data_IF_876635894464
#
_entry.id   IF_876635894464
#
_cell.length_a   1.000
_cell.length_b   1.000
_cell.length_c   1.000
_cell.angle_alpha   90.00
_cell.angle_beta   90.00
_cell.angle_gamma   90.00
#
_symmetry.space_group_name_H-M   'P 1'
#
loop_
_entity.id
_entity.type
_entity.pdbx_description
1 polymer ?
#
# COMPACT_ATOMS: atom_id res chain seq x y z
N UNK A 1 -39.33 16.26 22.55
CA UNK A 1 -39.56 16.34 21.00
C UNK A 1 -38.37 16.26 20.13
N UNK A 2 -37.71 15.55 19.49
CA UNK A 2 -37.24 15.05 18.64
C UNK A 2 -35.61 15.84 18.35
N UNK A 3 -34.83 15.81 17.89
CA UNK A 3 -33.50 16.66 17.31
C UNK A 3 -33.51 15.93 16.11
N UNK A 4 -33.57 17.06 15.26
CA UNK A 4 -33.49 16.51 13.38
C UNK A 4 -32.04 16.80 13.26
N UNK A 5 -31.15 15.53 13.48
CA UNK A 5 -29.63 15.29 12.77
C UNK A 5 -29.65 15.05 11.11
N UNK A 6 -29.45 16.19 10.75
CA UNK A 6 -28.95 16.33 8.96
C UNK A 6 -27.63 15.81 8.77
N UNK A 7 -28.04 14.85 8.25
CA UNK A 7 -26.99 14.08 7.81
C UNK A 7 -25.99 14.76 6.60
N UNK A 8 -24.65 14.99 7.31
CA UNK A 8 -23.12 14.96 6.47
C UNK A 8 -23.43 16.14 5.09
N UNK A 9 -23.17 17.25 5.88
CA UNK A 9 -23.12 19.03 4.86
C UNK A 9 -21.45 19.05 4.89
N UNK A 10 -21.00 18.42 3.73
CA UNK A 10 -19.44 18.80 3.67
C UNK A 10 -19.08 20.02 3.97
N UNK A 11 -18.36 21.43 4.80
CA UNK A 11 -17.74 22.49 4.51
C UNK A 11 -16.23 22.90 4.06
N UNK A 12 -16.21 23.45 3.73
CA UNK A 12 -14.95 23.83 3.30
C UNK A 12 -15.34 24.67 4.39
N UNK A 13 -13.40 24.48 4.70
CA UNK A 13 -13.03 25.81 5.81
C UNK A 13 -12.47 26.68 4.73
N UNK A 14 -12.74 27.93 4.32
CA UNK A 14 -12.46 28.62 3.60
C UNK A 14 -11.77 29.70 4.94
N UNK A 15 -10.03 29.51 4.43
CA UNK A 15 -8.68 30.11 5.01
C UNK A 15 -8.87 31.51 4.46
N UNK A 16 -9.24 32.43 4.03
CA UNK A 16 -8.96 33.43 2.82
C UNK A 16 -7.65 34.12 3.60
N UNK A 17 -7.16 34.24 4.50
CA UNK A 17 -5.68 34.50 5.13
C UNK A 17 -5.24 33.77 6.19
N UNK A 18 -3.76 33.52 6.19
CA UNK A 18 -3.16 32.46 7.06
C UNK A 18 -3.21 32.76 9.05
N UNK A 19 -3.84 33.87 8.99
CA UNK A 19 -4.63 34.05 10.36
C UNK A 19 -5.66 33.46 10.66
N UNK A 20 -6.77 33.30 9.87
CA UNK A 20 -8.10 32.44 9.81
C UNK A 20 -7.57 31.12 10.58
N UNK A 21 -6.79 30.27 9.78
CA UNK A 21 -5.93 28.99 10.28
C UNK A 21 -5.70 29.07 11.68
N UNK A 22 -5.12 30.02 12.37
CA UNK A 22 -5.02 29.79 13.57
C UNK A 22 -5.77 30.07 14.92
N UNK A 23 -7.37 30.59 14.18
CA UNK A 23 -8.42 30.79 15.20
C UNK A 23 -8.55 29.47 16.08
N UNK A 24 -8.98 29.05 16.96
CA UNK A 24 -9.33 27.91 17.80
C UNK A 24 -10.51 27.26 17.47
N UNK A 25 -11.54 27.53 17.04
CA UNK A 25 -12.60 26.74 15.97
C UNK A 25 -12.17 26.10 14.30
N UNK A 26 -11.01 27.16 13.84
CA UNK A 26 -10.63 26.58 13.02
C UNK A 26 -9.53 25.48 12.77
N UNK A 27 -8.88 25.50 13.90
CA UNK A 27 -7.62 24.75 14.81
C UNK A 27 -8.70 23.31 14.83
N UNK A 28 -9.61 23.30 15.56
CA UNK A 28 -10.60 22.40 16.38
C UNK A 28 -10.86 21.55 15.36
N UNK A 29 -12.06 22.30 14.48
CA UNK A 29 -12.40 21.59 13.14
C UNK A 29 -11.51 20.81 12.43
N UNK A 30 -10.23 21.16 12.28
CA UNK A 30 -9.37 20.57 11.39
C UNK A 30 -8.57 19.20 12.21
N UNK A 31 -8.83 19.03 13.38
CA UNK A 31 -8.12 18.32 14.84
C UNK A 31 -9.27 17.40 14.51
N UNK A 32 -10.53 17.78 14.13
CA UNK A 32 -12.06 16.77 14.47
C UNK A 32 -11.72 15.80 12.96
N UNK A 33 -11.60 16.96 11.86
CA UNK A 33 -11.30 16.35 10.60
C UNK A 33 -10.23 14.88 10.76
N UNK A 34 -8.85 15.92 11.32
CA UNK A 34 -7.68 14.57 10.94
C UNK A 34 -8.23 13.25 11.79
N UNK A 35 -8.51 13.15 13.30
CA UNK A 35 -9.50 12.80 13.60
C UNK A 35 -10.22 11.64 13.04
N UNK A 36 -11.14 11.70 12.35
CA UNK A 36 -12.19 11.52 11.59
C UNK A 36 -11.78 10.58 10.61
N UNK A 37 -10.81 11.17 9.55
CA UNK A 37 -9.98 10.62 8.72
C UNK A 37 -9.24 9.21 9.12
N UNK A 38 -8.51 9.56 10.37
CA UNK A 38 -7.64 8.16 10.94
C UNK A 38 -8.20 7.27 11.68
N UNK A 39 -9.78 7.82 12.31
CA UNK A 39 -10.58 6.80 12.30
C UNK A 39 -11.35 5.72 11.11
N UNK A 40 -11.50 6.65 10.33
CA UNK A 40 -12.08 6.28 9.32
C UNK A 40 -11.17 5.18 8.14
N UNK A 41 -9.43 5.24 8.05
CA UNK A 41 -8.61 4.66 7.89
C UNK A 41 -8.35 3.10 8.44
N UNK A 42 -8.79 3.61 9.89
CA UNK A 42 -8.26 2.37 10.74
C UNK A 42 -9.09 1.16 10.99
N UNK A 43 -10.24 1.58 10.53
CA UNK A 43 -11.65 0.96 10.61
C UNK A 43 -11.49 -0.05 9.06
N UNK A 44 -11.25 0.72 7.96
CA UNK A 44 -10.86 -0.13 6.57
C UNK A 44 -9.54 -1.09 6.65
N UNK A 45 -9.02 -0.59 7.21
CA UNK A 45 -7.75 -2.08 7.88
C UNK A 45 -8.44 -2.95 7.99
N UNK A 46 -8.63 -2.72 9.18
CA UNK A 46 -9.20 -4.06 10.16
C UNK A 46 -10.32 -4.53 9.61
N UNK A 47 -11.13 -4.05 8.58
CA UNK A 47 -11.66 -4.88 7.69
C UNK A 47 -11.07 -5.83 6.72
N UNK A 48 -10.46 -4.98 5.79
CA UNK A 48 -9.35 -5.70 5.08
C UNK A 48 -8.72 -7.17 5.57
N UNK A 49 -7.94 -6.67 6.88
CA UNK A 49 -7.36 -8.05 8.20
C UNK A 49 -8.86 -9.13 8.21
N UNK A 50 -9.49 -8.71 8.63
CA UNK A 50 -10.87 -9.75 9.02
C UNK A 50 -11.25 -10.78 7.56
N UNK A 51 -11.40 -9.64 6.68
CA UNK A 51 -11.70 -10.73 5.10
C UNK A 51 -10.56 -11.53 4.75
N UNK A 52 -9.47 -11.18 4.81
CA UNK A 52 -7.75 -11.86 4.57
C UNK A 52 -7.61 -12.95 5.74
N UNK A 53 -8.27 -12.94 6.97
CA UNK A 53 -8.27 -13.75 8.17
C UNK A 53 -9.30 -15.03 7.95
N UNK A 54 -10.64 -14.82 7.54
CA UNK A 54 -11.69 -15.43 6.82
C UNK A 54 -11.41 -16.21 5.56
N UNK A 55 -10.86 -16.31 4.84
CA UNK A 55 -10.13 -16.30 3.17
C UNK A 55 -9.30 -17.81 4.40
N UNK A 56 -8.29 -17.29 4.66
CA UNK A 56 -7.49 -18.31 5.30
C UNK A 56 -8.01 -19.64 5.64
N UNK A 57 -9.09 -19.03 6.68
CA UNK A 57 -9.78 -20.42 7.72
C UNK A 57 -10.40 -21.36 6.54
N UNK A 58 -10.89 -20.68 5.40
CA UNK A 58 -12.01 -21.30 4.42
C UNK A 58 -10.57 -22.63 3.91
N UNK A 59 -9.43 -22.36 3.53
CA UNK A 59 -8.66 -23.22 2.64
C UNK A 59 -8.32 -23.51 3.35
N UNK A 60 -7.68 -23.72 5.02
CA UNK A 60 -7.72 -24.18 6.20
C UNK A 60 -8.63 -25.69 6.15
N UNK A 61 -9.99 -25.55 6.21
CA UNK A 61 -11.04 -26.32 6.04
C UNK A 61 -11.28 -27.41 4.84
N UNK A 62 -10.48 -26.75 3.87
CA UNK A 62 -10.75 -27.20 2.67
C UNK A 62 -9.68 -28.25 2.28
N UNK A 63 -8.43 -28.60 2.86
CA UNK A 63 -7.37 -29.19 3.31
C UNK A 63 -7.59 -30.41 3.56
N UNK A 64 -8.46 -30.07 5.13
CA UNK A 64 -9.17 -30.78 5.70
C UNK A 64 -10.07 -32.09 5.53
N UNK A 65 -10.88 -31.71 3.84
CA UNK A 65 -11.68 -32.59 4.10
C UNK A 65 -11.48 -33.33 2.58
N UNK A 66 -9.80 -33.45 2.39
CA UNK A 66 -8.91 -34.12 1.14
C UNK A 66 -8.73 -35.04 1.91
N UNK A 67 -8.21 -35.62 2.62
CA UNK A 67 -7.50 -36.70 3.77
C UNK A 67 -8.48 -37.64 4.02
N UNK A 68 -9.50 -38.07 3.74
CA UNK A 68 -9.86 -39.33 4.41
C UNK A 68 -11.19 -39.75 3.53
N UNK A 69 -11.04 -40.83 2.65
CA UNK A 69 -11.68 -42.35 2.85
C UNK A 69 -11.73 -42.92 1.27
N UNK A 70 -10.96 -43.96 1.15
CA UNK A 70 -11.21 -44.74 0.23
C UNK A 70 -11.12 -46.05 0.75
N UNK A 71 -11.92 -46.49 0.35
CA UNK A 71 -12.53 -48.59 0.63
C UNK A 71 -14.00 -48.46 0.34
N UNK A 72 -14.26 -49.05 -0.44
CA UNK A 72 -15.64 -50.36 -0.89
C UNK A 72 -16.91 -50.01 -0.23
N UNK A 73 -18.17 -49.98 -1.24
CA UNK A 73 -19.36 -50.54 -0.47
C UNK A 73 -19.70 -51.79 0.17
N UNK A 74 -21.23 -52.40 -0.09
CA UNK A 74 -22.30 -52.13 -0.72
C UNK A 74 -23.48 -51.53 -0.11
N UNK A 75 -24.74 -51.14 -0.94
CA UNK A 75 -25.81 -51.65 -1.46
C UNK A 75 -27.22 -51.94 -0.48
N UNK A 76 -27.84 -51.25 -0.51
CA UNK A 76 -29.09 -51.81 -0.41
C UNK A 76 -30.08 -50.76 -0.56
N UNK A 77 -31.45 -50.89 -1.39
CA UNK A 77 -32.40 -50.05 -2.15
C UNK A 77 -33.08 -50.04 -0.95
N UNK A 78 -34.33 -48.88 -1.11
CA UNK A 78 -35.70 -48.96 -2.02
C UNK A 78 -36.68 -48.18 -1.45
N UNK A 79 -37.68 -46.82 -1.63
CA UNK A 79 -37.52 -46.90 -3.08
C UNK A 79 -38.61 -45.53 -3.47
N UNK A 80 -38.86 -45.18 -4.71
CA UNK A 80 -39.18 -44.13 -4.96
C UNK A 80 -40.61 -43.65 -5.48
N UNK A 81 -41.44 -42.75 -5.66
CA UNK A 81 -41.46 -42.08 -7.09
C UNK A 81 -41.76 -40.29 -7.21
N UNK A 82 -41.26 -40.21 -8.58
CA UNK A 82 -40.88 -38.54 -8.73
C UNK A 82 -41.84 -38.37 -10.11
N UNK A 83 -42.81 -37.53 -9.83
CA UNK A 83 -43.88 -36.66 -10.88
C UNK A 83 -43.37 -34.92 -11.15
N UNK A 84 -43.63 -34.72 -12.24
CA UNK A 84 -43.91 -33.43 -13.17
C UNK A 84 -42.65 -33.21 -13.52
N UNK A 85 -42.17 -32.86 -14.98
CA UNK A 85 -42.16 -31.97 -15.21
C UNK A 85 -42.31 -30.77 -15.55
N UNK A 86 -41.58 -29.47 -15.37
CA UNK A 86 -41.21 -28.14 -16.00
C UNK A 86 -39.93 -27.50 -16.07
N UNK A 87 -39.56 -27.31 -17.03
CA UNK A 87 -38.52 -26.63 -17.62
C UNK A 87 -38.12 -24.93 -16.76
N UNK A 88 -36.99 -25.35 -16.45
CA UNK A 88 -36.41 -23.87 -15.47
C UNK A 88 -35.30 -23.93 -16.31
N UNK A 89 -35.47 -22.36 -17.01
CA UNK A 89 -33.87 -21.40 -17.54
C UNK A 89 -33.07 -21.90 -16.60
N UNK A 90 -32.31 -22.26 -16.52
CA UNK A 90 -30.93 -22.32 -15.96
C UNK A 90 -30.08 -20.96 -16.44
N UNK A 91 -29.96 -20.03 -15.93
CA UNK A 91 -29.74 -18.30 -16.46
C UNK A 91 -27.76 -18.53 -15.83
N UNK A 92 -27.49 -18.83 -16.78
CA UNK A 92 -26.09 -19.09 -16.57
C UNK A 92 -25.49 -17.66 -16.65
N UNK A 93 -25.69 -17.26 -15.66
CA UNK A 93 -25.06 -16.12 -14.22
C UNK A 93 -23.52 -16.40 -14.09
N UNK A 94 -22.57 -16.33 -15.21
CA UNK A 94 -21.25 -16.56 -14.70
C UNK A 94 -20.91 -16.09 -13.69
N UNK A 95 -20.49 -16.82 -12.80
CA UNK A 95 -19.92 -16.02 -11.86
C UNK A 95 -18.97 -15.17 -11.84
N UNK A 96 -18.50 -13.87 -11.55
CA UNK A 96 -17.58 -12.91 -11.76
C UNK A 96 -16.58 -13.28 -11.28
N UNK A 97 -15.37 -13.05 -12.47
CA UNK A 97 -13.75 -13.46 -12.34
C UNK A 97 -13.38 -13.20 -11.20
N UNK A 98 -14.10 -12.42 -10.06
CA UNK A 98 -13.57 -11.56 -8.51
C UNK A 98 -13.41 -12.58 -7.70
N UNK A 99 -14.32 -13.61 -7.84
CA UNK A 99 -14.78 -14.98 -7.12
C UNK A 99 -13.93 -15.92 -7.13
N UNK A 100 -13.02 -16.62 -8.35
CA UNK A 100 -12.80 -17.73 -8.76
C UNK A 100 -11.33 -17.89 -8.64
N UNK A 101 -10.21 -16.88 -8.20
CA UNK A 101 -9.05 -17.00 -7.67
C UNK A 101 -8.97 -18.11 -6.77
N UNK A 102 -8.52 -19.15 -7.75
CA UNK A 102 -8.13 -20.51 -6.88
C UNK A 102 -7.62 -20.09 -5.82
N UNK A 103 -8.32 -21.44 -4.28
CA UNK A 103 -8.03 -21.53 -3.47
C UNK A 103 -6.67 -21.50 -2.67
N UNK A 104 -5.64 -21.57 -3.42
CA UNK A 104 -4.51 -21.47 -3.36
C UNK A 104 -3.22 -20.17 -4.02
N UNK A 105 -4.19 -19.23 -4.31
CA UNK A 105 -3.89 -17.79 -4.79
C UNK A 105 -2.33 -17.94 -5.54
N UNK A 106 -2.32 -18.97 -6.44
CA UNK A 106 -1.30 -19.02 -7.70
C UNK A 106 -1.39 -17.89 -8.22
N UNK A 107 -0.25 -17.09 -8.36
CA UNK A 107 -0.12 -16.11 -9.59
C UNK A 107 -0.15 -16.88 -10.84
N UNK A 108 -0.94 -17.26 -11.49
CA UNK A 108 -1.53 -17.82 -12.65
C UNK A 108 -0.99 -17.64 -13.73
N UNK A 109 -0.23 -16.33 -14.30
CA UNK A 109 0.70 -15.49 -14.97
C UNK A 109 2.17 -15.74 -14.79
N UNK A 110 2.70 -16.07 -13.66
CA UNK A 110 3.89 -16.20 -12.72
C UNK A 110 4.54 -14.48 -12.97
N UNK A 111 3.69 -13.29 -12.80
CA UNK A 111 4.15 -12.27 -13.28
C UNK A 111 4.93 -11.70 -11.65
N UNK A 112 4.73 -12.24 -10.52
CA UNK A 112 5.80 -12.23 -9.37
C UNK A 112 6.90 -12.86 -9.17
N UNK A 113 8.03 -11.89 -8.92
CA UNK A 113 9.32 -12.56 -8.53
C UNK A 113 9.48 -14.09 -7.83
N UNK A 114 8.68 -13.85 -6.97
CA UNK A 114 8.56 -15.14 -6.27
C UNK A 114 7.45 -15.45 -5.59
N UNK A 115 6.59 -16.39 -5.33
CA UNK A 115 5.46 -16.85 -4.45
C UNK A 115 5.48 -16.19 -3.55
N UNK A 116 4.31 -15.63 -2.71
CA UNK A 116 4.15 -14.77 -1.29
C UNK A 116 3.95 -15.99 -0.54
N UNK A 117 4.66 -15.81 0.57
CA UNK A 117 4.07 -16.49 2.11
C UNK A 117 2.52 -16.05 2.08
N UNK A 118 1.87 -16.64 2.80
CA UNK A 118 0.31 -16.31 3.44
C UNK A 118 0.55 -14.68 3.90
N UNK A 119 1.05 -14.14 4.88
CA UNK A 119 1.68 -13.07 5.22
C UNK A 119 1.72 -11.79 4.32
N UNK A 120 2.45 -12.56 3.28
CA UNK A 120 2.81 -11.23 2.02
C UNK A 120 2.03 -11.44 1.25
N UNK A 121 1.03 -12.23 0.86
CA UNK A 121 -0.59 -11.85 -0.01
C UNK A 121 -1.35 -11.45 0.70
N UNK A 122 -1.32 -11.24 2.50
CA UNK A 122 -2.28 -10.33 2.94
C UNK A 122 -1.70 -8.83 2.64
N UNK A 123 -0.45 -8.51 2.87
CA UNK A 123 -0.11 -7.63 2.66
C UNK A 123 0.34 -7.06 1.29
N UNK A 124 0.30 -7.41 0.06
CA UNK A 124 0.49 -7.61 -1.36
C UNK A 124 -1.52 -6.51 -1.44
N UNK A 125 -2.28 -7.46 -1.01
CA UNK A 125 -3.72 -7.39 -0.56
C UNK A 125 -3.99 -5.69 -0.49
N UNK A 126 -3.37 -5.81 0.91
CA UNK A 126 -3.59 -4.44 1.43
C UNK A 126 -2.87 -3.24 0.95
N UNK A 127 -2.01 -3.53 0.13
CA UNK A 127 -1.03 -2.38 -0.55
C UNK A 127 -1.98 -2.37 -1.78
N UNK A 128 -2.58 -2.88 -2.41
CA UNK A 128 -3.28 -2.44 -3.41
C UNK A 128 -4.37 -1.98 -3.17
N UNK A 129 -5.61 -2.59 -2.31
CA UNK A 129 -7.01 -2.56 -2.38
C UNK A 129 -6.83 -1.09 -1.12
N UNK A 130 -6.45 -0.49 -0.39
CA UNK A 130 -5.92 -0.12 1.13
C UNK A 130 -5.06 1.53 0.85
N UNK A 131 -3.86 0.65 0.54
CA UNK A 131 -2.77 1.94 0.69
C UNK A 131 -2.94 3.09 -0.66
N UNK A 132 -2.76 1.94 -1.44
CA UNK A 132 -3.21 2.89 -3.24
C UNK A 132 -3.86 3.87 -2.87
N UNK A 133 -5.38 3.37 -2.89
CA UNK A 133 -6.42 4.26 -2.33
C UNK A 133 -6.01 5.33 -1.95
N UNK A 134 -5.64 4.57 -0.43
CA UNK A 134 -5.54 6.21 0.59
C UNK A 134 -4.57 7.00 0.41
N UNK A 135 -3.29 6.75 -0.32
CA UNK A 135 -2.62 7.69 -0.28
C UNK A 135 -2.45 8.87 -1.69
N UNK A 136 -3.50 7.64 -2.25
CA UNK A 136 -3.81 8.98 -4.21
C UNK A 136 -4.89 9.74 -3.29
N UNK A 137 -5.20 9.43 -2.55
CA UNK A 137 -6.76 11.13 -1.39
C UNK A 137 -6.13 11.72 -0.93
N UNK A 138 -5.14 11.19 0.14
CA UNK A 138 -4.47 11.88 1.42
C UNK A 138 -2.71 11.97 1.10
N UNK A 139 -2.22 11.34 0.52
CA UNK A 139 -0.94 12.52 -0.01
C UNK A 139 -1.46 13.85 -0.32
N UNK A 140 -0.96 14.28 0.22
CA UNK A 140 -1.49 15.80 -0.06
C UNK A 140 0.15 16.14 -1.51
N UNK A 141 -0.42 15.07 -2.69
CA UNK A 141 0.24 15.24 -3.75
C UNK A 141 0.24 16.84 -4.28
N UNK A 142 1.02 17.74 -4.09
CA UNK A 142 1.22 18.98 -4.70
C UNK A 142 1.92 18.56 -6.19
N UNK A 143 1.86 17.36 -6.49
CA UNK A 143 2.49 17.02 -7.61
C UNK A 143 1.56 17.40 -8.83
N UNK A 144 1.20 17.39 -10.06
CA UNK A 144 0.58 17.66 -11.07
C UNK A 144 -0.49 16.45 -11.58
N UNK A 145 -0.37 15.61 -9.97
CA UNK A 145 -0.92 14.64 -10.46
C UNK A 145 -2.51 14.36 -9.61
N UNK A 146 -4.06 14.42 -10.11
CA UNK A 146 -4.99 14.10 -9.44
C UNK A 146 -4.44 12.88 -9.05
N UNK A 147 -5.76 12.24 -8.01
CA UNK A 147 -5.84 10.94 -7.07
C UNK A 147 -6.27 9.92 -7.60
N UNK A 148 -7.09 9.92 -9.34
CA UNK A 148 -7.36 9.33 -10.37
C UNK A 148 -5.55 8.25 -11.06
N UNK A 149 -4.94 9.73 -11.40
CA UNK A 149 -3.92 9.66 -11.91
C UNK A 149 -2.83 8.86 -11.06
N UNK A 150 -2.59 9.48 -9.62
CA UNK A 150 -1.62 8.62 -8.94
C UNK A 150 -2.03 7.03 -8.95
N UNK A 151 -3.30 6.68 -8.47
CA UNK A 151 -3.38 5.55 -8.56
C UNK A 151 -3.63 4.47 -9.97
N UNK A 152 -3.58 5.22 -10.96
CA UNK A 152 -3.27 4.32 -12.63
C UNK A 152 -1.74 4.25 -12.67
N UNK A 153 -1.04 5.28 -12.00
CA UNK A 153 0.42 5.46 -12.24
C UNK A 153 0.60 4.27 -11.35
N UNK A 154 0.25 4.12 -9.88
CA UNK A 154 0.98 3.36 -9.21
C UNK A 154 0.55 2.15 -9.51
N UNK A 155 -0.86 1.55 -10.15
CA UNK A 155 -1.49 0.20 -10.49
C UNK A 155 -0.60 -0.17 -11.67
N UNK A 156 -0.45 0.74 -12.77
CA UNK A 156 0.14 -0.16 -13.92
C UNK A 156 1.68 0.17 -14.21
N UNK A 157 2.07 1.06 -13.35
CA UNK A 157 3.62 1.35 -13.42
C UNK A 157 4.83 0.88 -12.58
N UNK A 158 4.15 1.05 -10.97
CA UNK A 158 4.65 1.00 -9.83
C UNK A 158 4.63 -0.28 -9.91
N UNK A 159 3.56 -0.79 -9.77
CA UNK A 159 3.06 -2.63 -8.69
C UNK A 159 3.57 -3.37 -9.68
N UNK A 160 3.65 -3.38 -11.07
CA UNK A 160 4.01 -4.08 -12.28
C UNK A 160 5.82 -4.29 -11.98
N UNK A 161 6.21 -3.41 -12.20
CA UNK A 161 7.81 -3.07 -11.95
C UNK A 161 7.93 -3.87 -10.42
N UNK A 162 7.66 -3.31 -10.09
CA UNK A 162 7.90 -3.91 -8.51
C UNK A 162 7.27 -5.89 -8.30
N UNK A 163 6.63 -6.31 -8.95
CA UNK A 163 6.12 -7.28 -8.43
C UNK A 163 7.11 -8.37 -9.41
N UNK A 164 7.57 -7.55 -10.61
CA UNK A 164 8.36 -8.48 -11.55
C UNK A 164 9.53 -9.02 -11.05
N UNK A 165 10.30 -7.72 -10.11
CA UNK A 165 12.14 -7.82 -9.29
C UNK A 165 11.80 -8.19 -8.23
N UNK A 166 12.46 -9.42 -7.69
CA UNK A 166 12.72 -9.20 -6.08
C UNK A 166 13.41 -8.39 -5.45
N UNK A 167 14.22 -7.92 -5.86
CA UNK A 167 14.93 -6.29 -5.24
C UNK A 167 13.64 -5.10 -4.83
N UNK A 168 13.05 -5.39 -5.69
CA UNK A 168 11.79 -4.34 -5.51
C UNK A 168 10.44 -4.90 -4.93
N UNK A 169 10.23 -6.16 -5.04
CA UNK A 169 8.73 -6.30 -4.14
C UNK A 169 8.64 -6.24 -2.62
N UNK A 170 10.08 -6.43 -2.39
CA UNK A 170 9.70 -6.29 -0.58
C UNK A 170 9.68 -4.60 -0.24
N UNK A 171 9.79 -3.40 -1.21
CA UNK A 171 8.90 -1.99 -1.24
C UNK A 171 7.87 -2.03 -1.21
N UNK A 172 6.92 -2.57 -1.68
CA UNK A 172 5.32 -3.51 -0.96
C UNK A 172 5.60 -3.54 0.34
N UNK A 173 5.80 -4.56 0.87
CA UNK A 173 5.81 -5.16 1.90
C UNK A 173 6.36 -4.28 3.14
N UNK A 174 7.04 -3.82 3.02
CA UNK A 174 7.99 -2.87 3.55
C UNK A 174 6.89 -1.79 3.91
N UNK A 175 6.10 -0.79 2.67
CA UNK A 175 5.00 0.16 2.82
C UNK A 175 3.64 -0.04 3.60
N UNK A 176 3.18 -1.19 3.07
CA UNK A 176 2.22 -1.99 3.93
C UNK A 176 2.09 -2.05 5.47
N UNK A 177 3.26 -2.98 6.23
CA UNK A 177 3.82 -3.18 6.72
C UNK A 177 3.99 -1.87 8.08
N UNK A 178 4.87 -0.93 7.39
CA UNK A 178 4.42 0.35 8.56
C UNK A 178 3.55 0.98 8.28
N UNK A 179 2.42 0.78 7.23
CA UNK A 179 1.45 1.92 7.59
C UNK A 179 0.20 1.15 8.64
N UNK A 180 0.30 -0.26 8.20
CA UNK A 180 -0.77 -1.45 9.34
C UNK A 180 0.11 -0.99 10.99
N UNK A 181 1.71 -0.60 10.83
CA UNK A 181 1.92 -0.47 12.45
C UNK A 181 1.87 1.01 13.28
N UNK A 182 1.55 2.19 12.21
CA UNK A 182 0.93 3.24 12.37
C UNK A 182 -1.13 2.92 12.44
N UNK A 183 -1.45 2.47 12.04
CA UNK A 183 -2.92 1.92 12.20
C UNK A 183 -3.50 1.63 12.96
N UNK A 184 -2.26 0.47 14.00
CA UNK A 184 -2.44 -0.36 15.00
C UNK A 184 -1.75 -0.05 16.19
N UNK A 185 -1.85 1.67 16.61
CA UNK A 185 -1.02 1.47 17.91
C UNK A 185 -1.52 1.49 19.41
N UNK A 186 -2.66 0.59 19.35
CA UNK A 186 -3.48 0.40 20.47
C UNK A 186 -3.08 -1.35 21.19
N UNK A 187 -2.63 -2.22 19.83
CA UNK A 187 -2.64 -3.79 19.78
C UNK A 187 -0.86 -3.63 19.40
N UNK A 188 -0.40 -3.69 21.18
CA UNK A 188 0.87 -3.79 21.29
C UNK A 188 1.66 -4.61 20.33
N UNK A 189 1.24 -5.98 20.62
CA UNK A 189 1.60 -7.17 20.02
C UNK A 189 1.62 -7.24 18.27
N UNK A 190 0.69 -7.03 17.93
CA UNK A 190 0.39 -6.77 16.38
C UNK A 190 1.31 -5.34 15.71
N UNK A 191 1.59 -4.53 16.46
CA UNK A 191 1.98 -3.21 16.20
C UNK A 191 3.30 -3.51 15.97
N UNK A 192 4.08 -4.71 17.13
CA UNK A 192 5.13 -5.02 17.10
C UNK A 192 6.11 -6.06 15.78
N UNK A 193 4.66 -6.73 15.69
CA UNK A 193 4.79 -7.97 14.68
C UNK A 193 5.24 -7.00 13.43
N UNK A 194 4.58 -6.20 13.01
CA UNK A 194 4.71 -5.54 11.90
C UNK A 194 5.57 -4.22 11.27
N UNK A 195 6.12 -3.87 12.66
CA UNK A 195 7.23 -3.53 12.84
C UNK A 195 8.47 -3.61 12.72
N UNK A 196 8.21 -5.32 13.27
CA UNK A 196 9.61 -6.45 12.77
C UNK A 196 9.99 -6.32 11.80
N UNK A 197 8.70 -6.87 11.00
CA UNK A 197 8.41 -7.24 9.39
C UNK A 197 8.74 -6.07 8.89
N UNK A 198 8.71 -4.99 8.81
CA UNK A 198 8.72 -3.73 7.80
C UNK A 198 10.89 -3.33 8.50
N UNK A 199 11.00 -3.61 9.31
CA UNK A 199 12.68 -3.69 9.80
C UNK A 199 13.02 -4.64 8.56
N UNK A 200 13.06 -5.79 8.42
CA UNK A 200 13.36 -7.32 7.67
C UNK A 200 13.44 -6.28 5.84
N UNK A 201 11.59 -5.89 5.52
CA UNK A 201 12.01 -6.17 4.15
C UNK A 201 12.66 -4.71 4.41
N UNK A 202 12.69 -3.15 5.24
CA UNK A 202 13.88 -2.56 5.05
C UNK A 202 15.33 -2.91 4.98
N UNK A 203 15.79 -3.58 5.66
CA UNK A 203 16.70 -4.41 5.33
C UNK A 203 17.46 -4.97 4.23
N UNK A 204 16.29 -5.74 3.45
CA UNK A 204 16.42 -6.51 2.55
C UNK A 204 16.47 -5.60 1.41
N UNK A 205 15.38 -4.19 1.24
CA UNK A 205 15.26 -3.77 -0.14
C UNK A 205 17.25 -2.49 0.30
N UNK A 206 17.60 -2.26 1.25
CA UNK A 206 18.47 -1.89 1.45
C UNK A 206 20.28 -2.09 0.54
N UNK A 207 20.00 -3.45 1.17
CA UNK A 207 20.88 -4.64 0.63
C UNK A 207 20.80 -4.67 -0.89
N UNK A 208 19.54 -4.67 -1.19
CA UNK A 208 19.48 -5.20 -2.73
C UNK A 208 19.69 -3.72 -3.62
N UNK A 209 19.71 -2.54 -3.20
CA UNK A 209 19.98 -1.28 -3.55
C UNK A 209 21.32 -1.41 -3.59
N UNK A 210 22.19 -1.67 -2.34
CA UNK A 210 23.59 -1.45 -2.63
C UNK A 210 23.98 -2.45 -3.43
N UNK A 211 23.38 -3.63 -3.46
CA UNK A 211 23.75 -4.66 -4.79
C UNK A 211 24.09 -3.95 -5.87
N UNK A 212 22.88 -3.54 -6.01
CA UNK A 212 22.61 -2.95 -7.51
C UNK A 212 23.42 -1.96 -8.24
N UNK A 213 23.81 -1.21 -7.02
CA UNK A 213 24.81 0.18 -7.20
C UNK A 213 25.86 -0.37 -7.22
N UNK A 214 26.39 -1.35 -6.52
CA UNK A 214 27.97 -1.73 -6.55
C UNK A 214 28.35 -2.61 -7.80
N UNK A 215 27.17 -3.37 -8.43
CA UNK A 215 27.56 -3.74 -9.76
C UNK A 215 27.23 -3.20 -11.21
N UNK A 216 26.84 -1.71 -10.97
CA UNK A 216 26.26 -1.22 -12.16
C UNK A 216 28.21 -0.06 -12.20
N UNK A 217 28.92 -0.47 -12.29
CA UNK A 217 30.07 0.40 -12.74
C UNK A 217 30.03 0.67 -14.27
N UNK A 218 29.38 0.63 -14.72
CA UNK A 218 29.52 0.98 -16.47
C UNK A 218 28.29 1.30 -17.22
N UNK A 219 26.88 0.62 -16.65
CA UNK A 219 25.33 0.19 -16.95
C UNK A 219 24.95 1.30 -16.90
N UNK A 220 23.70 1.96 -17.18
CA UNK A 220 22.66 2.85 -16.52
C UNK A 220 22.04 2.12 -15.64
N UNK A 221 21.63 2.88 -14.37
CA UNK A 221 21.18 2.23 -13.63
C UNK A 221 19.54 2.12 -13.51
N UNK A 222 19.43 1.22 -13.30
CA UNK A 222 17.65 0.14 -14.01
C UNK A 222 16.76 1.60 -12.90
N UNK A 223 15.50 1.34 -13.85
CA UNK A 223 14.49 2.25 -13.05
C UNK A 223 14.15 1.93 -11.88
N UNK A 224 14.17 0.24 -11.21
CA UNK A 224 13.72 -0.82 -10.85
C UNK A 224 14.96 -0.17 -9.31
N UNK A 225 15.98 -0.09 -9.44
CA UNK A 225 16.87 0.41 -8.33
C UNK A 225 16.56 1.84 -8.22
N UNK A 226 16.22 3.09 -8.95
CA UNK A 226 15.58 3.65 -8.75
C UNK A 226 14.34 4.29 -7.87
N UNK A 227 13.61 3.15 -8.04
CA UNK A 227 12.07 3.45 -7.69
C UNK A 227 12.69 2.94 -6.03
N UNK A 228 13.35 1.80 -5.71
CA UNK A 228 13.29 1.20 -4.80
C UNK A 228 14.11 2.48 -3.74
N UNK A 229 14.70 3.33 -4.38
CA UNK A 229 15.68 4.19 -3.64
C UNK A 229 14.60 5.79 -3.20
N UNK A 230 14.20 5.35 -4.04
CA UNK A 230 12.35 6.34 -3.84
C UNK A 230 11.96 5.98 -2.62
N UNK A 231 11.32 4.77 -2.91
CA UNK A 231 10.40 4.57 -1.76
C UNK A 231 11.03 4.69 -0.27
N UNK A 232 11.92 4.01 -0.40
CA UNK A 232 13.33 4.19 0.88
C UNK A 232 13.10 5.68 1.66
N UNK A 233 13.48 6.43 0.56
CA UNK A 233 13.16 7.90 1.04
C UNK A 233 11.91 8.30 1.53
N UNK A 234 10.80 8.09 1.32
CA UNK A 234 9.63 7.89 1.28
C UNK A 234 8.84 7.38 2.67
N UNK A 235 10.10 6.02 2.92
CA UNK A 235 9.60 5.48 4.39
C UNK A 235 10.30 6.32 5.52
N UNK A 236 11.33 6.93 5.06
CA UNK A 236 12.47 7.87 6.16
C UNK A 236 11.11 8.90 6.33
N UNK A 237 10.48 10.00 5.25
CA UNK A 237 9.61 11.07 5.40
C UNK A 237 8.57 10.16 6.69
N UNK A 238 8.21 8.95 6.19
CA UNK A 238 7.03 8.85 7.06
C UNK A 238 7.14 8.31 8.39
N UNK A 239 8.25 8.10 8.67
CA UNK A 239 8.98 7.89 10.11
C UNK A 239 9.77 9.20 10.55
N UNK A 240 9.25 10.40 10.24
CA UNK A 240 9.94 11.61 10.09
C UNK A 240 11.87 11.77 10.36
N UNK A 241 12.57 10.97 9.72
CA UNK A 241 13.77 10.85 9.54
C UNK A 241 13.96 11.96 8.22
N UNK A 242 14.05 13.14 8.17
CA UNK A 242 13.92 14.01 7.18
C UNK A 242 15.55 14.17 6.52
N UNK A 243 16.43 13.84 7.64
CA UNK A 243 17.70 13.65 7.65
C UNK A 243 18.45 12.54 6.22
N UNK A 244 18.00 10.91 6.89
CA UNK A 244 17.87 10.15 6.47
C UNK A 244 17.74 10.13 5.01
N UNK A 245 15.98 10.49 4.62
CA UNK A 245 15.52 10.76 3.48
C UNK A 245 16.16 12.21 2.91
N UNK A 246 16.42 13.09 3.13
CA UNK A 246 17.47 13.47 2.01
C UNK A 246 18.76 12.97 1.48
N UNK A 247 19.52 12.37 2.54
CA UNK A 247 20.61 11.43 2.23
C UNK A 247 20.17 10.44 0.87
N UNK A 248 18.66 9.68 0.77
CA UNK A 248 18.67 8.73 -0.26
C UNK A 248 17.97 10.13 -1.55
N UNK A 249 17.74 11.07 -1.04
CA UNK A 249 17.13 12.12 -2.50
C UNK A 249 18.42 12.58 -2.98
N UNK A 250 19.61 12.77 -2.38
CA UNK A 250 20.84 13.23 -2.68
C UNK A 250 21.30 12.06 -3.58
N UNK A 251 21.43 10.36 -3.22
CA UNK A 251 21.71 9.22 -4.08
C UNK A 251 20.76 9.47 -4.68
N UNK A 252 19.03 9.36 -5.08
CA UNK A 252 18.71 9.26 -6.42
C UNK A 252 19.23 10.45 -6.85
N UNK A 253 19.36 11.85 -7.22
CA UNK A 253 19.79 12.53 -7.87
C UNK A 253 20.96 12.46 -8.37
N UNK A 254 22.02 11.59 -7.80
CA UNK A 254 23.25 11.06 -8.25
C UNK A 254 22.70 10.18 -9.59
N UNK A 255 22.14 9.09 -9.12
CA UNK A 255 22.13 8.10 -10.30
C UNK A 255 20.99 9.05 -11.21
N UNK A 256 20.16 9.67 -11.52
CA UNK A 256 19.46 9.89 -12.36
C UNK A 256 20.39 11.24 -13.14
N UNK A 257 21.55 11.94 -12.40
CA UNK A 257 22.70 12.16 -13.33
C UNK A 257 23.73 11.21 -13.85
N UNK A 258 24.18 10.06 -13.56
CA UNK A 258 24.74 9.19 -14.17
C UNK A 258 23.74 8.49 -15.25
N UNK A 259 22.50 8.77 -14.94
CA UNK A 259 21.82 8.11 -16.31
C UNK A 259 21.45 9.12 -17.35
N UNK A 260 21.95 10.32 -17.30
CA UNK A 260 21.95 11.43 -18.14
C UNK A 260 21.17 12.38 -17.90
N UNK A 261 19.94 12.00 -16.91
CA UNK A 261 19.08 13.36 -16.28
C UNK A 261 17.95 12.51 -16.19
N UNK A 262 16.79 13.14 -15.66
CA UNK A 262 15.28 12.17 -14.74
C UNK A 262 14.70 11.89 -16.29
N UNK A 263 14.83 13.10 -17.04
CA UNK A 263 13.81 12.36 -18.25
C UNK A 263 14.27 11.29 -19.14
N UNK A 264 15.51 10.80 -18.40
CA UNK A 264 16.05 9.44 -19.24
C UNK A 264 15.20 7.81 -17.94
N UNK A 265 14.71 8.41 -16.96
CA UNK A 265 13.83 7.37 -16.18
C UNK A 265 12.41 7.17 -16.38
N UNK A 266 12.46 5.58 -16.76
CA UNK A 266 11.12 5.26 -17.43
C UNK A 266 10.06 5.11 -16.80
N UNK A 267 9.22 4.61 -16.69
CA UNK A 267 7.55 4.30 -15.73
C UNK A 267 6.70 5.91 -16.17
N UNK A 268 7.09 6.39 -17.54
CA UNK A 268 5.98 7.64 -17.95
C UNK A 268 6.16 8.77 -16.86
N UNK A 269 7.25 8.52 -16.84
CA UNK A 269 7.55 10.26 -16.31
C UNK A 269 7.21 10.11 -14.57
N UNK A 270 6.65 8.94 -13.92
CA UNK A 270 6.51 8.43 -12.90
C UNK A 270 7.69 8.91 -11.38
N UNK A 271 8.65 8.25 -11.88
CA UNK A 271 9.60 8.24 -11.15
C UNK A 271 10.71 9.53 -10.57
N UNK A 272 10.27 10.62 -12.15
CA UNK A 272 10.54 11.55 -11.95
C UNK A 272 9.35 12.56 -11.22
N UNK A 273 8.33 12.39 -11.41
CA UNK A 273 7.26 13.72 -10.40
C UNK A 273 7.40 13.01 -9.20
N UNK A 274 7.49 11.21 -8.92
CA UNK A 274 7.70 11.13 -7.17
C UNK A 274 8.80 11.77 -6.55
N UNK A 275 10.07 11.77 -7.13
CA UNK A 275 11.57 12.57 -6.67
C UNK A 275 11.01 14.04 -6.37
N UNK A 276 10.57 14.39 -7.42
CA UNK A 276 10.48 15.86 -7.32
C UNK A 276 9.45 16.34 -5.98
N UNK A 277 8.05 15.35 -5.84
CA UNK A 277 7.31 15.64 -4.38
C UNK A 277 8.60 15.17 -3.42
N UNK A 278 9.26 14.24 -3.24
CA UNK A 278 10.43 13.75 -2.48
C UNK A 278 11.11 15.36 -1.77
N UNK A 279 11.86 15.46 -3.21
CA UNK A 279 12.53 16.65 -3.01
C UNK A 279 12.39 17.96 -2.49
N UNK A 280 10.68 18.18 -3.04
CA UNK A 280 9.96 19.41 -1.93
C UNK A 280 9.99 19.12 -0.44
N UNK A 281 9.42 17.95 -0.43
CA UNK A 281 8.90 17.45 1.07
C UNK A 281 10.90 17.35 2.29
N UNK A 282 11.45 17.11 1.60
CA UNK A 282 13.39 17.50 2.53
C UNK A 282 13.37 18.79 2.12
N UNK A 283 13.24 19.64 1.43
CA UNK A 283 14.18 21.42 1.24
C UNK A 283 12.88 21.95 2.58
N UNK A 284 11.20 21.88 2.18
CA UNK A 284 10.76 22.40 3.10
C UNK A 284 11.01 22.73 4.87
N UNK A 285 11.48 21.68 5.30
CA UNK A 285 11.91 20.74 6.46
C UNK A 285 12.89 21.12 6.96
N UNK A 286 13.71 22.56 6.24
CA UNK A 286 15.03 23.47 6.76
C UNK A 286 14.75 23.76 7.99
N UNK A 287 15.24 23.77 9.40
CA UNK A 287 15.09 24.70 10.59
C UNK A 287 15.19 26.09 9.82
N UNK A 288 14.48 27.38 9.99
CA UNK A 288 14.71 28.94 10.01
C UNK A 288 16.26 28.90 11.01
N UNK A 289 17.17 29.29 10.04
CA UNK A 289 18.12 29.79 11.07
C UNK A 289 17.64 30.93 10.68
N UNK A 290 16.96 31.08 12.26
CA UNK A 290 16.99 32.53 13.14
C UNK A 290 16.48 32.51 14.52
N UNK A 291 17.83 31.97 15.36
CA UNK A 291 18.28 32.50 16.57
C UNK A 291 19.79 31.95 16.69
N UNK A 292 21.06 32.52 15.86
CA UNK A 292 22.38 32.68 16.61
C UNK A 292 22.11 34.16 17.03
N UNK A 293 21.78 34.22 18.64
CA UNK A 293 22.08 35.60 19.41
C UNK A 293 23.23 35.11 19.87
N UNK A 294 24.45 35.92 19.48
CA UNK A 294 25.42 35.73 19.77
C UNK A 294 25.39 36.67 21.33
N UNK A 295 25.48 36.06 22.06
CA UNK A 295 25.81 36.78 23.41
C UNK A 295 26.86 37.17 23.73
N UNK A 296 27.86 38.11 23.43
CA UNK A 296 28.90 38.94 24.15
C UNK A 296 28.29 39.94 24.95
#
# INVERSE_FOLDING_TARGET
MMASENPGKIQFIHSLHPRDALKPDSQRRAHVHAARVSHARRRHFRIIEYQAGQNSRITANEQQSNKKGDCSGPRSKGNSPPGLETSDVENLVAPSPVTQLASHRIDPFASSARRFSPVENFLFDCYVQAIIPDQSVHCYCHTSWNPEQFRDLMTREWVPLAIARQDTLDCIFLNACRLLSLYHPQESEQQQYYTQLATMYKLSCMQALNKSISAEISILINDATVATAVMLAFDEVLLGDIARSRCHALGILQMARHNGGFQTLGLSGFLAGLFHKLWGTVQDTRPSSSNILIGV
#
